data_IF_766674281466
#
_entry.id   IF_766674281466
#
_cell.length_a   1.000
_cell.length_b   1.000
_cell.length_c   1.000
_cell.angle_alpha   90.00
_cell.angle_beta   90.00
_cell.angle_gamma   90.00
#
_symmetry.space_group_name_H-M   'P 1'
#
loop_
_entity.id
_entity.type
_entity.pdbx_description
1 polymer ?
#
# COMPACT_ATOMS: atom_id res chain seq x y z
N UNK A 1 51.39 16.95 -28.00
CA UNK A 1 51.89 16.74 -26.77
C UNK A 1 50.29 17.75 -25.99
N UNK A 2 50.29 18.41 -25.87
CA UNK A 2 48.39 18.95 -25.39
C UNK A 2 47.28 18.73 -26.05
N UNK A 3 47.49 18.40 -27.57
CA UNK A 3 46.30 17.25 -27.64
C UNK A 3 45.79 16.04 -27.53
N UNK A 4 46.89 15.63 -26.71
CA UNK A 4 47.28 14.24 -26.38
C UNK A 4 46.40 14.29 -25.47
N UNK A 5 46.38 14.86 -24.46
CA UNK A 5 46.54 15.13 -23.28
C UNK A 5 45.14 15.44 -23.25
N UNK A 6 44.52 16.49 -24.10
CA UNK A 6 42.84 17.12 -24.26
C UNK A 6 42.29 15.59 -24.87
N UNK A 7 43.02 15.06 -25.47
CA UNK A 7 41.97 13.16 -25.85
C UNK A 7 41.93 12.47 -24.84
N UNK A 8 43.13 12.37 -24.48
CA UNK A 8 43.03 11.12 -22.94
C UNK A 8 42.93 11.67 -21.55
N UNK A 9 42.29 13.50 -21.73
CA UNK A 9 42.39 13.44 -20.02
C UNK A 9 43.28 13.10 -19.15
N UNK A 10 44.54 12.95 -19.76
CA UNK A 10 45.03 12.40 -18.13
C UNK A 10 46.66 13.19 -18.49
N UNK A 11 47.61 13.58 -17.65
CA UNK A 11 48.83 13.89 -17.93
C UNK A 11 49.69 12.92 -16.84
N UNK A 12 50.73 12.75 -17.56
CA UNK A 12 51.91 11.99 -16.10
C UNK A 12 52.26 13.20 -15.25
N UNK A 13 52.87 12.63 -14.02
CA UNK A 13 53.05 13.69 -13.14
C UNK A 13 54.23 14.35 -12.97
N UNK A 14 55.02 13.39 -13.99
CA UNK A 14 56.78 14.32 -13.83
C UNK A 14 56.39 15.04 -14.94
N UNK A 15 55.93 15.29 -16.46
CA UNK A 15 55.61 15.82 -16.58
C UNK A 15 54.82 17.57 -16.69
N UNK A 16 54.01 16.89 -15.88
CA UNK A 16 52.87 18.01 -15.02
C UNK A 16 53.88 19.02 -14.01
N UNK A 17 54.94 18.64 -13.45
CA UNK A 17 55.88 19.26 -12.31
C UNK A 17 56.48 20.13 -13.19
N UNK A 18 57.13 19.77 -14.67
CA UNK A 18 58.25 20.50 -15.31
C UNK A 18 57.60 21.40 -16.19
N UNK A 19 55.87 21.96 -16.04
CA UNK A 19 55.49 23.19 -16.69
C UNK A 19 55.38 24.00 -15.87
N UNK A 20 55.59 25.16 -16.19
CA UNK A 20 55.34 26.15 -15.37
C UNK A 20 53.99 26.81 -15.00
N UNK A 21 54.16 27.06 -13.60
CA UNK A 21 52.94 27.10 -13.25
C UNK A 21 51.59 28.14 -14.03
N UNK A 22 51.98 28.76 -15.03
CA UNK A 22 51.10 29.21 -15.76
C UNK A 22 50.46 28.59 -17.19
N UNK A 23 51.58 27.93 -17.64
CA UNK A 23 51.24 26.71 -18.29
C UNK A 23 50.30 25.95 -17.80
N UNK A 24 50.66 25.06 -16.41
CA UNK A 24 49.02 24.54 -15.35
C UNK A 24 48.16 24.95 -15.48
N UNK A 25 47.89 26.16 -15.34
CA UNK A 25 46.68 26.66 -15.33
C UNK A 25 45.90 26.51 -16.82
N UNK A 26 46.97 27.38 -17.87
CA UNK A 26 46.17 27.08 -19.27
C UNK A 26 45.43 25.49 -19.24
N UNK A 27 46.54 24.83 -19.13
CA UNK A 27 46.28 23.41 -19.73
C UNK A 27 44.81 23.04 -18.70
N UNK A 28 44.81 23.24 -17.71
CA UNK A 28 43.42 22.83 -16.55
C UNK A 28 42.32 23.39 -16.91
N UNK A 29 42.53 24.59 -17.05
CA UNK A 29 41.40 25.42 -18.28
C UNK A 29 41.15 24.94 -19.75
N UNK A 30 42.03 24.03 -20.29
CA UNK A 30 41.99 23.88 -22.02
C UNK A 30 41.22 22.14 -21.22
N UNK A 31 42.12 21.71 -20.69
CA UNK A 31 41.38 20.13 -20.10
C UNK A 31 39.46 20.73 -19.61
N UNK A 32 39.12 21.26 -18.41
CA UNK A 32 38.11 21.82 -17.92
C UNK A 32 36.50 22.18 -19.22
N UNK A 33 37.80 23.00 -19.97
CA UNK A 33 36.58 23.40 -21.15
C UNK A 33 36.71 21.88 -22.33
N UNK A 34 37.38 20.91 -22.28
CA UNK A 34 37.25 19.89 -23.14
C UNK A 34 36.13 18.63 -22.36
N UNK A 35 36.40 18.61 -20.79
CA UNK A 35 35.06 17.84 -20.19
C UNK A 35 34.01 18.96 -20.32
N UNK A 36 33.48 19.86 -20.25
CA UNK A 36 32.53 20.75 -20.21
C UNK A 36 31.82 20.14 -21.63
N UNK A 37 32.51 20.28 -22.44
CA UNK A 37 32.55 20.15 -24.37
C UNK A 37 31.92 18.33 -24.30
N UNK A 38 32.57 17.52 -24.06
CA UNK A 38 32.40 16.33 -24.31
C UNK A 38 31.08 15.86 -22.96
N UNK A 39 31.33 16.23 -22.33
CA UNK A 39 30.00 16.18 -20.97
C UNK A 39 28.43 16.71 -22.23
N UNK A 40 28.94 18.03 -22.56
CA UNK A 40 27.49 18.48 -23.36
C UNK A 40 27.18 18.07 -25.02
N UNK A 41 27.52 17.21 -25.51
CA UNK A 41 27.74 16.20 -26.83
C UNK A 41 27.33 15.01 -26.08
N UNK A 42 27.46 14.57 -24.70
CA UNK A 42 26.98 12.82 -24.60
C UNK A 42 25.39 13.26 -23.95
N UNK A 43 25.24 14.49 -23.14
CA UNK A 43 23.64 15.08 -22.84
C UNK A 43 23.25 15.08 -24.27
N UNK A 44 24.08 15.64 -25.41
CA UNK A 44 23.06 16.26 -26.66
C UNK A 44 22.54 14.90 -27.21
N UNK A 45 23.35 14.09 -27.54
CA UNK A 45 23.26 12.65 -27.70
C UNK A 45 22.53 11.73 -27.56
N UNK A 46 22.22 11.90 -25.70
CA UNK A 46 21.48 10.83 -25.18
C UNK A 46 20.00 11.63 -25.16
N UNK A 47 19.68 12.70 -25.48
CA UNK A 47 18.69 13.34 -25.55
C UNK A 47 18.07 12.94 -27.21
N UNK A 48 19.02 12.89 -28.03
CA UNK A 48 18.52 12.57 -29.30
C UNK A 48 18.27 11.15 -29.40
N UNK A 49 18.88 10.36 -28.70
CA UNK A 49 18.28 8.66 -28.61
C UNK A 49 17.32 8.87 -27.90
N UNK A 50 16.89 9.26 -26.74
CA UNK A 50 15.49 9.23 -26.28
C UNK A 50 14.78 9.77 -26.96
N UNK A 51 14.83 11.09 -28.01
CA UNK A 51 13.92 11.04 -28.60
C UNK A 51 13.57 10.57 -30.11
N UNK A 52 14.98 10.07 -30.29
CA UNK A 52 14.48 8.55 -31.34
C UNK A 52 13.70 7.10 -30.95
N UNK A 53 14.06 7.06 -29.47
CA UNK A 53 13.54 5.76 -28.79
C UNK A 53 12.24 5.59 -29.50
N UNK A 54 11.53 4.71 -30.03
CA UNK A 54 9.67 4.94 -30.35
C UNK A 54 9.08 4.87 -29.10
N UNK A 55 8.17 5.30 -28.71
CA UNK A 55 7.61 5.31 -27.56
C UNK A 55 6.47 4.08 -27.65
N UNK A 56 7.13 3.22 -26.83
CA UNK A 56 6.52 1.53 -26.65
C UNK A 56 5.05 2.26 -26.58
N UNK A 57 4.21 1.32 -27.43
CA UNK A 57 2.84 1.04 -27.04
C UNK A 57 1.90 0.88 -26.28
N UNK A 58 1.11 1.98 -25.63
CA UNK A 58 0.29 2.26 -23.96
C UNK A 58 -0.15 0.81 -23.49
N UNK A 59 0.56 -0.24 -22.79
CA UNK A 59 -0.33 -1.33 -22.04
C UNK A 59 -1.59 -0.71 -21.91
N UNK A 60 -3.11 -1.27 -21.59
CA UNK A 60 -3.82 -1.32 -21.44
C UNK A 60 -3.88 -1.24 -20.09
N UNK A 61 -4.77 -0.09 -19.15
CA UNK A 61 -4.26 -0.25 -17.78
C UNK A 61 -3.94 0.72 -17.39
N UNK A 62 -2.08 1.12 -17.94
CA UNK A 62 -1.05 1.39 -17.85
C UNK A 62 -1.60 3.12 -16.70
N UNK A 63 -1.60 3.28 -16.00
CA UNK A 63 -2.00 4.59 -15.22
C UNK A 63 -1.06 5.74 -15.67
N UNK A 64 -1.63 6.48 -15.97
CA UNK A 64 -0.49 7.88 -16.11
C UNK A 64 -0.47 9.15 -15.55
N UNK A 65 0.27 9.80 -14.81
CA UNK A 65 -0.16 10.42 -13.83
C UNK A 65 0.54 11.94 -14.33
N UNK A 66 -0.24 12.46 -14.75
CA UNK A 66 -0.48 13.95 -15.72
C UNK A 66 -0.02 15.39 -14.26
N UNK A 67 0.84 15.61 -14.44
CA UNK A 67 1.40 17.00 -13.77
C UNK A 67 0.53 18.30 -13.74
N UNK A 68 -0.76 18.58 -12.91
CA UNK A 68 -1.69 19.84 -13.44
C UNK A 68 -0.69 20.85 -13.30
N UNK A 69 -1.16 22.13 -14.23
CA UNK A 69 0.11 23.45 -13.98
C UNK A 69 -1.04 24.31 -13.31
N UNK A 70 -0.72 25.12 -12.21
CA UNK A 70 -1.22 26.05 -11.53
C UNK A 70 -1.67 27.45 -12.32
N UNK A 71 -1.86 28.45 -12.15
CA UNK A 71 -2.09 29.72 -12.62
C UNK A 71 -1.06 30.59 -12.96
N UNK A 72 0.28 30.22 -12.12
CA UNK A 72 1.36 30.49 -12.22
C UNK A 72 2.47 29.80 -12.40
N UNK A 73 1.61 28.73 -13.46
CA UNK A 73 2.48 27.91 -14.51
C UNK A 73 3.48 26.83 -13.90
N UNK A 74 3.84 27.00 -12.91
CA UNK A 74 4.23 25.88 -11.90
C UNK A 74 3.20 24.59 -11.26
N UNK A 75 3.90 23.41 -11.22
CA UNK A 75 3.36 21.99 -11.30
C UNK A 75 2.22 22.19 -9.87
N UNK A 76 0.88 22.18 -10.07
CA UNK A 76 -0.57 22.28 -9.09
C UNK A 76 -0.32 20.86 -8.74
N UNK A 77 -0.19 21.03 -7.09
CA UNK A 77 -0.57 19.73 -6.55
C UNK A 77 -1.33 19.95 -5.51
N UNK A 78 -2.41 18.72 -5.91
CA UNK A 78 -3.60 19.12 -4.32
C UNK A 78 -3.16 17.96 -3.29
N UNK A 79 -3.31 18.26 -2.29
CA UNK A 79 -2.83 17.52 -1.02
C UNK A 79 -4.63 17.80 -0.47
N UNK A 80 -4.81 16.44 -0.73
CA UNK A 80 -6.07 16.04 0.12
C UNK A 80 -6.32 16.14 1.46
N UNK A 81 -6.89 17.03 2.16
CA UNK A 81 -7.06 17.52 3.32
C UNK A 81 -6.85 19.08 4.18
N UNK A 82 -5.97 19.71 3.01
CA UNK A 82 -5.54 21.14 3.29
C UNK A 82 -6.97 22.12 2.64
N UNK A 83 -8.09 21.93 2.36
CA UNK A 83 -8.97 22.29 1.74
C UNK A 83 -10.28 22.52 3.37
N UNK A 84 -10.67 23.90 3.34
CA UNK A 84 -11.93 24.06 4.76
C UNK A 84 -12.80 22.65 4.66
N UNK A 85 -13.27 22.11 3.27
CA UNK A 85 -14.17 21.17 3.39
C UNK A 85 -13.80 20.17 2.93
N UNK A 86 -12.36 19.88 2.82
CA UNK A 86 -11.94 18.12 3.11
C UNK A 86 -12.25 17.22 4.19
N UNK A 87 -12.29 16.16 4.01
CA UNK A 87 -12.62 14.94 5.08
C UNK A 87 -11.18 14.79 5.15
N UNK A 88 -10.87 14.42 6.50
CA UNK A 88 -9.30 14.56 7.16
C UNK A 88 -9.22 12.81 6.77
N UNK A 89 -8.01 12.27 6.55
CA UNK A 89 -7.90 10.55 6.11
C UNK A 89 -8.28 9.84 6.89
N UNK A 90 -8.21 10.37 8.13
CA UNK A 90 -8.98 9.17 9.35
C UNK A 90 -10.13 9.25 8.95
N UNK A 91 -10.55 10.47 8.67
CA UNK A 91 -12.43 10.39 8.69
C UNK A 91 -12.92 9.43 7.65
N UNK A 92 -12.20 9.44 6.31
CA UNK A 92 -12.09 8.60 5.32
C UNK A 92 -12.13 7.11 5.21
N UNK A 93 -10.99 7.06 6.03
CA UNK A 93 -11.28 5.59 6.56
C UNK A 93 -11.93 5.23 7.29
N UNK A 94 -12.60 5.80 8.56
CA UNK A 94 -12.94 5.36 9.47
C UNK A 94 -14.82 5.23 8.82
N UNK A 95 -15.44 6.07 7.70
CA UNK A 95 -16.32 5.93 6.86
C UNK A 95 -16.67 4.62 6.03
N UNK A 96 -14.88 4.41 5.06
CA UNK A 96 -15.13 3.03 5.06
C UNK A 96 -15.28 1.84 5.80
N UNK A 97 -14.53 2.09 6.36
CA UNK A 97 -14.79 0.63 7.39
C UNK A 97 -15.89 0.96 8.18
N UNK A 98 -17.14 1.54 8.50
CA UNK A 98 -18.63 1.50 8.84
C UNK A 98 -18.87 1.04 7.64
N UNK A 99 -18.77 1.68 6.45
CA UNK A 99 -19.35 1.36 5.63
C UNK A 99 -19.53 -0.23 4.62
N UNK A 100 -18.01 -0.90 4.59
CA UNK A 100 -17.74 -2.23 4.65
C UNK A 100 -18.06 -2.66 5.79
N UNK A 101 -17.95 -2.64 6.77
CA UNK A 101 -19.08 -3.59 7.71
C UNK A 101 -20.67 -3.48 7.95
N UNK A 102 -21.40 -2.38 7.62
CA UNK A 102 -21.89 -1.79 7.28
C UNK A 102 -23.04 -3.06 5.66
N UNK A 103 -21.99 -3.05 4.85
CA UNK A 103 -22.29 -3.79 3.54
C UNK A 103 -22.04 -5.46 3.78
N UNK A 104 -20.87 -5.76 4.84
CA UNK A 104 -20.84 -7.15 4.89
C UNK A 104 -22.18 -7.66 5.92
N UNK A 105 -22.30 -7.01 6.71
CA UNK A 105 -23.47 -6.89 8.05
C UNK A 105 -24.94 -7.32 7.10
N UNK A 106 -25.10 -6.45 6.44
CA UNK A 106 -26.40 -6.52 5.27
C UNK A 106 -26.36 -7.75 4.40
N UNK A 107 -25.45 -8.04 3.67
CA UNK A 107 -25.16 -9.25 3.18
C UNK A 107 -25.39 -10.65 4.01
N UNK A 108 -25.17 -10.96 4.89
CA UNK A 108 -25.24 -11.65 6.09
C UNK A 108 -26.74 -11.61 6.45
N UNK A 109 -27.14 -10.47 6.87
CA UNK A 109 -28.51 -10.33 6.81
C UNK A 109 -29.42 -10.74 6.30
N UNK A 110 -29.17 -10.65 4.68
CA UNK A 110 -29.86 -10.82 3.59
C UNK A 110 -29.68 -12.45 2.92
N UNK A 111 -28.98 -12.91 3.53
CA UNK A 111 -28.69 -14.74 3.46
C UNK A 111 -29.83 -15.10 4.75
N UNK A 112 -29.91 -14.60 6.14
CA UNK A 112 -30.67 -15.03 7.00
C UNK A 112 -31.74 -15.04 6.31
N UNK A 113 -32.53 -13.49 5.88
CA UNK A 113 -33.87 -13.28 5.38
C UNK A 113 -34.53 -14.14 4.88
N UNK A 114 -33.35 -14.41 3.23
CA UNK A 114 -34.20 -15.35 2.28
C UNK A 114 -34.22 -16.90 2.70
N UNK A 115 -33.38 -17.50 4.01
CA UNK A 115 -33.43 -18.59 4.10
C UNK A 115 -34.88 -18.63 4.88
N UNK A 116 -34.83 -17.70 5.81
CA UNK A 116 -36.27 -17.60 6.88
C UNK A 116 -37.58 -17.85 5.91
N UNK A 117 -37.55 -16.49 4.70
CA UNK A 117 -38.49 -16.21 3.79
C UNK A 117 -38.53 -17.75 2.86
N UNK A 118 -38.00 -18.40 2.59
CA UNK A 118 -37.87 -19.76 2.34
C UNK A 118 -38.53 -21.03 2.92
N UNK A 119 -38.56 -20.85 4.43
CA UNK A 119 -38.91 -21.79 5.43
C UNK A 119 -40.28 -21.65 5.75
N UNK A 120 -40.67 -20.26 5.57
CA UNK A 120 -42.24 -19.52 5.62
C UNK A 120 -42.78 -19.67 4.32
N UNK A 121 -42.30 -19.66 3.26
CA UNK A 121 -43.02 -20.62 1.91
C UNK A 121 -42.80 -21.73 1.51
N UNK A 122 -42.25 -22.75 2.22
CA UNK A 122 -41.93 -24.16 2.79
C UNK A 122 -43.54 -24.64 3.18
N UNK A 123 -43.73 -23.80 4.62
CA UNK A 123 -44.80 -24.17 5.52
C UNK A 123 -46.01 -23.90 5.08
N UNK A 124 -45.90 -22.83 4.30
CA UNK A 124 -47.34 -22.12 3.40
C UNK A 124 -47.78 -22.88 2.34
N UNK A 125 -46.80 -23.57 1.65
CA UNK A 125 -46.91 -24.88 0.33
C UNK A 125 -47.28 -26.28 1.29
N UNK A 126 -47.08 -26.49 1.99
CA UNK A 126 -47.32 -27.50 2.60
C UNK A 126 -48.49 -27.71 3.01
N UNK A 127 -48.83 -26.72 4.25
CA UNK A 127 -50.12 -26.73 4.66
C UNK A 127 -51.52 -26.32 3.13
N UNK A 128 -51.27 -25.80 1.77
CA UNK A 128 -51.63 -25.84 0.95
C UNK A 128 -52.04 -27.61 0.31
N UNK A 129 -50.64 -27.97 0.08
CA UNK A 129 -50.91 -29.38 -0.49
C UNK A 129 -51.37 -30.24 0.81
N UNK A 130 -51.41 -29.74 1.81
CA UNK A 130 -52.68 -30.73 2.69
C UNK A 130 -54.01 -29.94 2.38
N UNK A 131 -54.97 -28.82 2.36
CA UNK A 131 -55.86 -28.62 1.92
C UNK A 131 -56.55 -29.43 0.75
N UNK A 132 -55.32 -29.15 -0.39
CA UNK A 132 -55.75 -29.71 -1.20
C UNK A 132 -55.80 -31.32 -1.79
N UNK A 133 -55.30 -32.14 -0.51
CA UNK A 133 -55.30 -33.39 -0.29
C UNK A 133 -56.86 -33.91 0.22
N UNK A 134 -56.99 -32.78 0.91
CA UNK A 134 -58.41 -32.92 1.89
C UNK A 134 -59.91 -32.52 0.63
N UNK A 135 -59.12 -32.21 0.32
CA UNK A 135 -60.45 -31.38 -0.72
C UNK A 135 -60.33 -32.67 -1.87
N UNK A 136 -59.33 -33.46 -2.58
CA UNK A 136 -59.08 -34.53 -3.31
C UNK A 136 -60.15 -36.00 -2.72
N UNK A 137 -59.53 -35.73 -0.87
CA UNK A 137 -60.32 -36.93 -0.67
C UNK A 137 -61.57 -36.90 -0.66
N UNK A 138 -62.05 -35.64 -0.37
CA UNK A 138 -63.86 -35.52 -0.22
C UNK A 138 -64.45 -35.50 -1.49
N UNK A 139 -64.02 -34.73 -2.21
CA UNK A 139 -64.77 -35.07 -3.74
C UNK A 139 -64.72 -36.63 -3.91
N UNK A 140 -63.72 -37.50 -3.80
CA UNK A 140 -63.45 -38.92 -4.24
C UNK A 140 -65.02 -39.60 -3.16
N UNK A 141 -64.82 -38.80 -2.21
CA UNK A 141 -65.83 -39.63 -1.36
C UNK A 141 -67.73 -39.14 -1.96
N UNK A 142 -67.87 -38.25 -2.20
CA UNK A 142 -69.35 -37.68 -3.33
C UNK A 142 -69.20 -38.07 -4.08
N UNK A 143 -68.00 -38.57 -4.71
CA UNK A 143 -68.20 -39.13 -6.09
C UNK A 143 -68.72 -40.87 -5.99
N UNK A 144 -68.42 -41.03 -4.77
CA UNK A 144 -68.87 -42.42 -4.61
C UNK A 144 -70.24 -42.66 -3.69
N UNK A 145 -70.56 -41.64 -3.05
CA UNK A 145 -71.68 -41.41 -2.43
C UNK A 145 -72.89 -41.54 -3.72
N UNK A 146 -72.59 -40.16 -4.42
CA UNK A 146 -73.37 -40.04 -6.09
C UNK A 146 -74.22 -41.15 -7.05
N UNK A 147 -72.55 -42.05 -6.72
CA UNK A 147 -73.04 -43.21 -7.51
C UNK A 147 -74.21 -44.25 -7.41
N UNK A 148 -74.22 -43.82 -5.63
CA UNK A 148 -75.97 -44.63 -5.44
C UNK A 148 -77.08 -44.29 -5.10
N UNK A 149 -77.37 -43.16 -5.83
CA UNK A 149 -78.74 -41.82 -6.10
C UNK A 149 -79.43 -42.22 -7.30
N UNK A 150 -81.01 -42.03 -6.63
CA UNK A 150 -81.76 -41.85 -8.04
C UNK A 150 -81.98 -40.39 -8.67
N UNK A 151 -82.01 -40.74 -9.70
CA UNK A 151 -82.09 -38.95 -10.54
C UNK A 151 -82.74 -38.41 -10.39
N UNK A 152 -84.00 -38.47 -9.68
CA UNK A 152 -85.02 -37.19 -9.16
C UNK A 152 -84.68 -36.98 -7.63
N UNK A 153 -84.13 -37.32 -6.89
CA UNK A 153 -83.68 -37.02 -5.75
C UNK A 153 -82.05 -35.88 -5.66
N UNK A 154 -81.38 -36.19 -7.19
CA UNK A 154 -80.04 -35.40 -7.18
C UNK A 154 -80.19 -34.30 -7.80
N UNK A 155 -81.37 -33.80 -7.98
CA UNK A 155 -81.34 -32.50 -8.57
C UNK A 155 -81.91 -31.59 -7.63
N UNK A 156 -82.66 -31.45 -6.24
CA UNK A 156 -82.68 -30.77 -5.50
C UNK A 156 -81.48 -31.36 -4.10
N UNK A 157 -80.94 -32.08 -4.68
CA UNK A 157 -79.44 -32.48 -3.37
C UNK A 157 -78.71 -31.75 -3.78
N UNK A 158 -78.43 -31.50 -5.50
CA UNK A 158 -77.72 -30.66 -6.01
C UNK A 158 -77.74 -29.66 -5.52
N UNK A 159 -79.20 -29.05 -5.90
CA UNK A 159 -78.90 -27.26 -5.31
C UNK A 159 -78.51 -27.01 -4.15
N UNK A 160 -78.81 -27.52 -2.74
CA UNK A 160 -78.30 -28.02 -1.33
C UNK A 160 -77.18 -28.01 -1.15
N UNK A 161 -76.60 -28.71 -2.04
CA UNK A 161 -74.56 -28.82 -2.41
C UNK A 161 -74.24 -27.81 -2.60
N UNK A 162 -74.30 -27.30 -3.68
CA UNK A 162 -74.12 -26.09 -4.02
C UNK A 162 -74.04 -25.01 -3.33
N UNK A 163 -75.02 -24.73 -2.50
CA UNK A 163 -75.50 -23.79 -1.13
C UNK A 163 -74.37 -24.04 -0.41
N UNK A 164 -74.12 -25.46 0.02
CA UNK A 164 -72.93 -25.80 0.94
C UNK A 164 -71.66 -25.72 0.30
N UNK A 165 -71.28 -25.83 -0.96
CA UNK A 165 -70.67 -25.66 -1.24
C UNK A 165 -69.87 -24.72 -0.90
N UNK A 166 -70.63 -23.25 -1.56
CA UNK A 166 -70.43 -21.94 -1.62
C UNK A 166 -70.25 -21.61 0.09
N UNK A 167 -70.61 -22.18 0.87
CA UNK A 167 -69.96 -22.15 2.24
C UNK A 167 -68.81 -22.02 2.76
N UNK A 168 -68.71 -23.87 2.38
CA UNK A 168 -67.04 -24.22 2.73
C UNK A 168 -66.39 -23.36 1.81
N UNK A 169 -66.30 -23.43 0.53
CA UNK A 169 -65.69 -22.58 -0.47
C UNK A 169 -65.45 -21.07 0.32
N UNK A 170 -66.07 -20.08 1.11
CA UNK A 170 -65.91 -19.43 1.74
C UNK A 170 -65.12 -19.40 2.65
N UNK A 171 -65.98 -20.51 4.08
CA UNK A 171 -64.84 -20.70 5.27
C UNK A 171 -63.63 -21.13 4.67
N UNK A 172 -62.82 -21.70 3.93
CA UNK A 172 -61.54 -22.16 3.19
C UNK A 172 -61.00 -20.63 3.31
N UNK A 173 -61.53 -20.05 2.18
CA UNK A 173 -61.42 -18.67 1.43
C UNK A 173 -60.74 -17.37 2.80
N UNK A 174 -61.55 -17.78 3.68
CA UNK A 174 -61.33 -17.07 5.12
C UNK A 174 -59.94 -17.62 5.66
N UNK A 175 -59.68 -19.01 5.86
CA UNK A 175 -58.94 -20.24 6.87
C UNK A 175 -57.60 -19.97 5.65
N UNK A 176 -57.05 -19.79 4.62
CA UNK A 176 -55.94 -19.50 3.61
C UNK A 176 -56.08 -17.63 3.77
N UNK A 177 -56.78 -16.81 4.22
CA UNK A 177 -56.69 -15.70 4.50
C UNK A 177 -56.03 -15.32 5.84
N UNK A 178 -56.49 -16.20 7.13
CA UNK A 178 -55.92 -15.82 7.56
C UNK A 178 -54.48 -16.57 7.75
N UNK A 179 -54.70 -17.79 7.25
CA UNK A 179 -52.99 -18.10 7.19
C UNK A 179 -51.73 -17.05 6.36
N UNK A 180 -52.18 -16.36 5.98
CA UNK A 180 -51.40 -15.47 4.75
C UNK A 180 -51.38 -14.28 6.25
N UNK A 181 -52.33 -13.79 6.73
CA UNK A 181 -52.56 -12.25 7.51
C UNK A 181 -51.15 -13.15 8.63
N UNK A 182 -51.11 -14.36 9.06
CA UNK A 182 -50.12 -15.15 10.38
C UNK A 182 -49.00 -15.11 9.48
N UNK A 183 -48.83 -15.33 8.79
CA UNK A 183 -47.31 -15.83 7.46
C UNK A 183 -46.90 -14.19 7.31
N UNK A 184 -47.72 -12.82 7.09
CA UNK A 184 -47.47 -11.67 6.49
C UNK A 184 -46.92 -11.08 8.42
N UNK A 185 -47.70 -11.41 9.30
CA UNK A 185 -47.28 -10.86 10.86
C UNK A 185 -45.73 -11.54 11.23
N UNK A 186 -45.56 -12.79 10.71
CA UNK A 186 -44.29 -13.74 11.16
C UNK A 186 -42.79 -13.00 10.22
N UNK A 187 -43.44 -12.62 8.78
CA UNK A 187 -42.30 -11.80 8.27
C UNK A 187 -42.13 -10.79 8.87
N UNK A 188 -43.15 -9.89 9.29
CA UNK A 188 -42.68 -8.63 9.75
C UNK A 188 -41.81 -8.63 11.26
N UNK A 189 -42.47 -9.44 11.79
CA UNK A 189 -41.38 -9.47 13.29
C UNK A 189 -39.89 -10.08 12.70
N UNK A 190 -40.02 -11.47 11.89
CA UNK A 190 -38.67 -11.64 11.57
C UNK A 190 -37.59 -10.36 10.78
N UNK A 191 -38.25 -9.79 9.60
CA UNK A 191 -37.40 -8.51 9.42
C UNK A 191 -37.12 -8.03 10.50
N UNK A 192 -37.66 -7.19 11.43
CA UNK A 192 -37.28 -6.69 13.05
C UNK A 192 -36.66 -6.87 13.49
N UNK A 193 -36.09 -8.31 13.14
CA UNK A 193 -35.42 -8.82 14.11
C UNK A 193 -34.07 -8.94 13.24
N UNK A 194 -33.97 -9.54 12.21
CA UNK A 194 -33.43 -9.33 11.19
C UNK A 194 -32.43 -8.16 11.09
N UNK A 195 -33.31 -6.92 10.89
CA UNK A 195 -32.80 -5.70 10.89
C UNK A 195 -32.10 -4.86 11.98
N UNK A 196 -32.22 -5.37 13.45
CA UNK A 196 -31.76 -5.34 14.53
C UNK A 196 -29.97 -5.48 14.69
N UNK A 197 -30.32 -7.48 13.94
CA UNK A 197 -29.09 -8.05 14.40
C UNK A 197 -28.20 -7.15 13.21
N UNK A 198 -28.36 -6.87 12.33
CA UNK A 198 -27.63 -6.36 10.52
C UNK A 198 -27.02 -5.05 11.49
N UNK A 199 -27.89 -4.58 12.33
CA UNK A 199 -26.76 -3.37 12.87
C UNK A 199 -26.41 -3.16 13.93
N UNK A 200 -26.29 -4.71 14.82
CA UNK A 200 -25.57 -5.21 16.14
C UNK A 200 -24.35 -6.14 15.08
N UNK A 201 -24.59 -6.36 14.40
CA UNK A 201 -23.63 -7.20 13.51
C UNK A 201 -22.47 -6.19 12.76
N UNK A 202 -22.92 -5.29 12.01
CA UNK A 202 -22.12 -4.10 11.40
C UNK A 202 -21.06 -3.16 12.39
N UNK A 203 -21.99 -3.01 13.51
CA UNK A 203 -21.07 -2.66 15.18
C UNK A 203 -19.62 -3.32 15.40
N UNK A 204 -20.47 -4.92 15.82
CA UNK A 204 -19.36 -5.41 16.43
C UNK A 204 -17.90 -5.89 15.07
N UNK A 205 -18.47 -5.67 13.93
CA UNK A 205 -17.51 -5.83 12.59
C UNK A 205 -16.32 -4.76 12.64
N UNK A 206 -17.42 -3.61 12.61
CA UNK A 206 -16.49 -2.20 13.12
C UNK A 206 -16.06 -2.19 14.31
N UNK A 207 -16.07 -2.49 15.22
CA UNK A 207 -15.19 -2.26 16.26
C UNK A 207 -14.26 -3.21 16.58
N UNK A 208 -14.34 -4.04 15.86
CA UNK A 208 -13.18 -5.15 15.55
C UNK A 208 -12.16 -4.89 14.53
N UNK A 209 -12.47 -4.50 13.57
CA UNK A 209 -11.25 -3.80 12.78
C UNK A 209 -10.96 -2.52 13.17
N UNK A 210 -11.32 -1.67 14.00
CA UNK A 210 -10.71 -0.64 14.40
C UNK A 210 -9.98 -0.93 15.70
N UNK A 211 -10.04 -2.03 16.37
CA UNK A 211 -9.34 -2.96 16.99
C UNK A 211 -8.00 -3.13 16.64
N UNK A 212 -8.37 -4.23 15.59
CA UNK A 212 -7.52 -4.51 14.83
C UNK A 212 -6.37 -3.29 14.10
N UNK A 213 -7.05 -2.34 14.06
CA UNK A 213 -5.98 -1.39 13.28
C UNK A 213 -5.24 -0.79 14.42
N UNK A 214 -5.77 -0.57 15.04
CA UNK A 214 -4.69 0.15 16.30
C UNK A 214 -3.33 -0.77 16.72
N UNK A 215 -4.00 -2.56 16.91
CA UNK A 215 -2.48 -3.17 17.06
C UNK A 215 -1.68 -3.04 15.98
N UNK A 216 -2.07 -2.79 14.46
CA UNK A 216 -1.57 -2.88 13.69
C UNK A 216 -0.43 -1.78 13.47
N UNK A 217 -1.33 -0.54 14.03
CA UNK A 217 -0.25 0.92 14.17
C UNK A 217 0.60 0.89 15.55
N UNK A 218 -0.12 -0.06 16.56
CA UNK A 218 1.08 0.02 17.60
C UNK A 218 2.48 -1.15 16.94
N UNK A 219 2.59 -2.11 16.52
CA UNK A 219 3.36 -2.69 15.69
C UNK A 219 4.16 -2.32 14.63
N UNK A 220 3.54 -1.26 14.19
CA UNK A 220 4.42 0.05 13.10
C UNK A 220 4.99 0.70 13.91
N UNK A 221 4.66 1.31 14.93
CA UNK A 221 5.33 2.21 15.99
C UNK A 221 6.19 1.40 16.65
N UNK A 222 6.41 0.47 17.15
CA UNK A 222 7.32 -0.36 17.91
C UNK A 222 8.61 -1.10 16.97
N UNK A 223 8.13 -0.94 15.65
CA UNK A 223 9.17 -1.15 14.55
C UNK A 223 9.48 -0.24 14.16
N UNK A 224 9.25 1.17 13.74
CA UNK A 224 9.93 2.22 13.85
C UNK A 224 10.80 2.47 14.43
N UNK A 225 10.39 2.49 16.32
CA UNK A 225 11.22 2.98 17.27
C UNK A 225 12.87 2.11 17.22
N UNK A 226 12.14 0.60 16.57
CA UNK A 226 13.37 -0.45 16.83
C UNK A 226 14.57 -0.18 15.48
N UNK A 227 13.77 0.06 14.36
CA UNK A 227 15.19 0.77 13.43
C UNK A 227 15.44 1.80 13.52
N UNK A 228 14.87 3.13 14.57
CA UNK A 228 15.61 3.94 14.59
C UNK A 228 16.78 3.95 15.81
N UNK A 229 16.86 3.17 16.88
CA UNK A 229 17.43 2.87 17.66
C UNK A 229 18.49 2.40 16.79
N UNK A 230 18.29 1.00 16.04
CA UNK A 230 19.56 0.76 15.35
C UNK A 230 20.49 1.52 14.45
N UNK A 231 19.56 2.51 13.32
CA UNK A 231 20.39 3.65 12.95
C UNK A 231 21.16 4.31 13.81
N UNK A 232 20.85 4.89 14.77
CA UNK A 232 21.48 5.70 15.78
C UNK A 232 22.64 4.88 16.72
N UNK A 233 22.51 3.67 16.59
CA UNK A 233 23.37 2.68 17.33
C UNK A 233 24.63 2.95 16.15
N UNK A 234 24.05 2.06 14.73
CA UNK A 234 25.29 2.13 13.75
C UNK A 234 25.49 3.95 13.44
N UNK A 235 24.87 4.93 13.38
CA UNK A 235 25.45 5.79 13.41
C UNK A 235 26.71 6.38 14.84
N UNK A 236 26.39 5.78 15.63
CA UNK A 236 27.47 6.08 16.58
C UNK A 236 28.88 4.97 16.25
N UNK A 237 28.11 4.25 15.76
CA UNK A 237 29.45 3.01 15.72
C UNK A 237 30.35 3.77 14.26
N UNK A 238 30.25 3.89 13.22
CA UNK A 238 29.94 5.27 12.28
C UNK A 238 31.33 6.42 12.36
N UNK A 239 30.71 7.05 13.57
CA UNK A 239 30.96 8.22 13.77
C UNK A 239 32.63 7.42 14.88
N UNK A 240 32.96 6.69 15.68
CA UNK A 240 33.31 6.28 16.60
C UNK A 240 34.82 5.58 15.68
N UNK A 241 34.15 4.75 14.34
CA UNK A 241 34.93 4.40 12.99
C UNK A 241 35.75 5.34 12.28
N UNK A 242 35.06 6.19 12.35
CA UNK A 242 36.28 7.58 11.72
C UNK A 242 36.53 8.34 12.41
N UNK A 243 36.57 8.49 13.59
CA UNK A 243 37.81 9.12 14.49
C UNK A 243 38.73 8.24 14.69
N UNK A 244 38.48 6.60 14.88
CA UNK A 244 39.45 5.41 14.61
C UNK A 244 40.60 6.37 13.17
N UNK A 245 39.77 6.18 11.94
CA UNK A 245 40.76 6.56 10.57
C UNK A 245 41.20 7.38 10.89
N UNK A 246 40.67 8.73 11.54
CA UNK A 246 41.29 10.13 11.64
C UNK A 246 42.35 10.07 12.34
N UNK A 247 42.57 9.38 13.27
CA UNK A 247 43.88 9.16 14.16
C UNK A 247 44.65 8.32 13.65
N UNK A 248 44.48 7.18 13.09
CA UNK A 248 45.31 6.48 12.07
C UNK A 248 45.93 7.42 11.04
N UNK A 249 45.35 7.63 10.27
CA UNK A 249 46.06 9.03 9.56
C UNK A 249 46.94 10.48 9.73
N UNK A 250 46.47 10.70 11.05
CA UNK A 250 47.22 11.31 11.60
C UNK A 250 48.42 10.32 11.98
N UNK A 251 48.73 9.42 12.14
CA UNK A 251 50.02 9.01 12.79
C UNK A 251 50.60 8.58 11.72
N UNK A 252 50.07 8.10 10.68
CA UNK A 252 50.80 7.59 9.44
C UNK A 252 51.16 8.86 8.48
N UNK A 253 50.84 10.12 8.89
CA UNK A 253 51.30 12.14 8.69
C UNK A 253 52.46 11.68 9.08
N UNK A 254 52.29 11.89 10.27
CA UNK A 254 53.54 11.86 11.41
C UNK A 254 54.73 11.05 11.35
N UNK A 255 54.28 10.09 11.05
CA UNK A 255 55.58 8.84 10.81
C UNK A 255 56.27 9.20 9.30
N UNK A 256 55.14 9.32 8.44
CA UNK A 256 55.53 10.11 7.31
C UNK A 256 56.96 11.43 7.15
N UNK A 257 56.08 12.24 8.23
CA UNK A 257 57.14 13.53 8.19
C UNK A 257 57.80 13.12 8.86
N UNK A 258 58.15 11.92 9.95
CA UNK A 258 59.45 12.00 10.77
C UNK A 258 60.43 11.24 9.98
N UNK A 259 60.09 9.62 9.25
CA UNK A 259 60.72 9.57 8.29
C UNK A 259 61.30 10.57 7.25
N UNK A 260 60.92 11.31 6.59
CA UNK A 260 61.40 12.59 5.76
C UNK A 260 62.25 13.36 6.26
N UNK A 261 62.24 13.75 7.62
CA UNK A 261 63.40 14.26 8.73
C UNK A 261 64.17 13.99 8.69
N UNK A 262 64.36 12.37 8.94
CA UNK A 262 65.06 11.30 9.07
C UNK A 262 66.15 10.94 8.04
N UNK A 263 65.56 10.96 6.99
CA UNK A 263 66.18 11.09 5.11
C UNK A 263 66.82 11.71 5.10
N UNK A 264 65.91 13.32 5.55
CA UNK A 264 66.67 14.87 5.34
C UNK A 264 68.19 14.72 6.17
N UNK A 265 67.81 14.17 7.09
CA UNK A 265 69.21 14.52 8.14
C UNK A 265 69.83 13.41 7.43
N UNK A 266 69.78 12.69 7.43
CA UNK A 266 71.17 11.85 6.82
C UNK A 266 71.25 12.38 4.53
N UNK A 267 70.93 13.05 4.41
CA UNK A 267 71.44 13.56 3.11
C UNK A 267 72.53 14.71 3.56
N UNK A 268 71.87 15.71 4.78
CA UNK A 268 72.72 16.66 5.13
C UNK A 268 74.27 16.33 5.87
N UNK A 269 73.66 14.99 6.24
CA UNK A 269 75.09 14.43 6.97
C UNK A 269 76.17 13.87 6.02
N UNK A 270 75.74 13.26 5.17
CA UNK A 270 76.07 12.45 3.90
C UNK A 270 76.92 13.61 3.20
N UNK A 271 75.79 15.00 2.78
CA UNK A 271 77.09 16.08 2.29
C UNK A 271 77.95 17.23 3.10
N UNK A 272 77.48 16.84 4.33
CA UNK A 272 78.27 17.22 5.33
C UNK A 272 79.84 16.60 5.38
N UNK A 273 79.64 15.74 5.01
CA UNK A 273 81.00 14.60 4.97
C UNK A 273 81.52 14.57 3.77
N UNK A 274 80.71 14.60 1.99
CA UNK A 274 81.36 14.87 1.18
C UNK A 274 82.08 16.55 1.08
N UNK A 275 81.37 17.38 1.59
CA UNK A 275 81.64 18.88 1.46
C UNK A 275 83.00 19.09 2.89
N UNK A 276 83.63 18.45 3.30
CA UNK A 276 85.12 18.53 4.21
C UNK A 276 84.61 19.37 5.21
N UNK A 277 83.79 19.50 6.10
CA UNK A 277 83.91 19.88 7.08
C UNK A 277 84.21 19.44 8.29
N UNK A 278 85.29 19.68 8.86
CA UNK A 278 85.81 19.17 10.31
C UNK A 278 85.54 19.55 11.17
N UNK A 279 85.18 17.85 12.25
CA UNK A 279 83.87 18.53 13.42
C UNK A 279 85.39 19.18 14.47
N UNK A 280 84.62 20.24 15.62
CA UNK A 280 85.40 20.78 15.84
C UNK A 280 86.40 20.31 17.01
N UNK A 281 87.67 20.76 17.19
CA UNK A 281 88.53 20.32 17.65
C UNK A 281 88.46 20.62 19.37
N UNK A 282 88.45 19.49 20.05
CA UNK A 282 87.76 19.29 21.63
C UNK A 282 89.87 20.92 22.18
N UNK A 283 88.77 21.30 23.69
CA UNK A 283 89.80 22.02 23.72
C UNK A 283 90.73 21.87 24.70
N UNK A 284 92.31 22.09 24.65
CA UNK A 284 93.54 21.74 24.81
C UNK A 284 93.37 22.12 26.62
N UNK A 285 93.80 20.87 26.80
CA UNK A 285 94.06 20.90 28.50
C UNK A 285 95.05 21.61 28.26
N UNK A 286 95.11 22.81 29.65
CA UNK A 286 96.48 23.58 29.75
C UNK A 286 97.29 22.21 31.19
N UNK A 287 98.23 21.82 30.53
CA UNK A 287 99.48 21.50 31.38
C UNK A 287 100.03 22.89 32.18
N UNK A 288 99.96 22.60 33.44
CA UNK A 288 100.62 23.17 34.49
C UNK A 288 100.12 24.81 35.12
#
# INVERSE_FOLDING_TARGET
MLQQILTDMYIEPELLAELSDEQKQILFLKMREEQIRRWKEREEKLEQEDRKKPKKPRKPGGKKVDFLLGRDGNEWVWVMGEHENDRSIDQILEEEAQRKAAEQARREAELLRLKEEAEIKQKMEEERQRLEKEREAEIRRLEEEALYQSIKEARLAAQRAEEEQRKREQEEALRMKQLQEEAAVERRMSLSKIQDAEKRRSNEIYIRWKEMRRQLDQVAEETSHEVDKNWRESERKAKEAEQEMKLIAQRAREENRQSLTRVSQLIVNANRLTLGEKPPLPPKAKDR
#
